data_IF_857389371129
#
_entry.id   IF_857389371129
#
_cell.length_a   1.000
_cell.length_b   1.000
_cell.length_c   1.000
_cell.angle_alpha   90.00
_cell.angle_beta   90.00
_cell.angle_gamma   90.00
#
_symmetry.space_group_name_H-M   'P 1'
#
loop_
_entity.id
_entity.type
_entity.pdbx_description
1 polymer ?
#
# COMPACT_ATOMS: atom_id res chain seq x y z
N UNK A 1 22.81 -7.23 29.13
CA UNK A 1 23.08 -7.00 27.87
C UNK A 1 22.70 -8.24 27.08
N UNK A 2 21.91 -8.70 25.83
CA UNK A 2 21.59 -9.92 25.45
C UNK A 2 22.48 -10.62 24.82
N UNK A 3 22.84 -12.27 24.73
CA UNK A 3 23.61 -12.48 23.61
C UNK A 3 22.46 -13.06 22.73
N UNK A 4 23.00 -13.44 21.40
CA UNK A 4 22.16 -13.65 20.12
C UNK A 4 22.83 -15.03 20.18
N UNK A 5 21.42 -16.60 20.49
CA UNK A 5 21.64 -17.31 20.49
C UNK A 5 22.12 -18.23 18.56
N UNK A 6 22.04 -16.97 17.61
CA UNK A 6 22.35 -17.26 16.52
C UNK A 6 24.10 -16.71 16.33
N UNK A 7 24.20 -15.72 16.24
CA UNK A 7 25.37 -15.07 15.95
C UNK A 7 26.25 -15.16 16.81
N UNK A 8 26.29 -14.95 18.16
CA UNK A 8 26.72 -14.95 19.79
C UNK A 8 27.19 -13.30 19.45
N UNK A 9 26.88 -12.37 19.31
CA UNK A 9 27.21 -11.04 19.07
C UNK A 9 26.08 -10.52 20.70
N UNK A 10 26.63 -9.59 21.24
CA UNK A 10 26.27 -8.73 22.55
C UNK A 10 24.93 -7.85 22.17
N UNK A 11 24.22 -7.41 22.44
CA UNK A 11 22.92 -6.00 22.04
C UNK A 11 23.07 -5.87 23.24
N UNK A 12 21.78 -4.65 23.33
CA UNK A 12 21.22 -3.93 24.15
C UNK A 12 20.03 -4.25 24.57
N UNK A 13 20.33 -4.52 25.67
CA UNK A 13 18.93 -5.06 26.55
C UNK A 13 17.29 -4.84 26.16
N UNK A 14 17.29 -3.76 25.35
CA UNK A 14 15.83 -3.02 25.27
C UNK A 14 15.93 -3.25 23.27
N UNK A 15 16.48 -4.44 23.04
CA UNK A 15 16.82 -4.83 21.67
C UNK A 15 15.94 -5.38 20.89
N UNK A 16 14.58 -5.61 20.08
CA UNK A 16 13.47 -6.88 20.04
C UNK A 16 14.72 -7.74 19.47
N UNK A 17 15.37 -7.04 18.28
CA UNK A 17 15.83 -8.12 17.09
C UNK A 17 17.72 -7.97 17.15
N UNK A 18 18.26 -8.68 17.21
CA UNK A 18 19.75 -8.86 16.84
C UNK A 18 20.37 -8.00 15.87
N UNK A 19 21.42 -6.73 16.24
CA UNK A 19 21.43 -5.92 15.31
C UNK A 19 22.42 -6.43 13.68
N UNK A 20 23.01 -7.74 14.21
CA UNK A 20 24.28 -8.25 13.78
C UNK A 20 23.24 -8.78 12.32
N UNK A 21 22.06 -10.12 13.01
CA UNK A 21 21.83 -11.08 12.18
C UNK A 21 20.40 -11.64 11.82
N UNK A 22 19.99 -9.93 12.81
CA UNK A 22 17.97 -10.32 11.91
C UNK A 22 17.46 -10.95 12.86
N UNK A 23 17.61 -11.66 13.99
CA UNK A 23 17.13 -12.84 14.28
C UNK A 23 16.01 -12.05 15.87
N UNK A 24 14.81 -12.39 15.89
CA UNK A 24 13.98 -11.71 17.02
C UNK A 24 14.37 -12.51 18.38
N UNK A 25 14.69 -11.77 19.42
CA UNK A 25 14.73 -12.66 20.68
C UNK A 25 13.71 -13.13 21.26
N UNK A 26 13.74 -14.33 21.79
CA UNK A 26 12.15 -15.20 21.94
C UNK A 26 12.02 -14.49 23.48
N UNK A 27 12.42 -13.70 24.01
CA UNK A 27 12.02 -13.18 25.47
C UNK A 27 10.91 -12.25 25.60
N UNK A 28 9.85 -13.20 25.78
CA UNK A 28 8.60 -12.06 26.37
C UNK A 28 8.88 -11.83 27.59
N UNK A 29 8.48 -9.98 27.74
CA UNK A 29 7.68 -9.20 28.77
C UNK A 29 9.08 -9.22 29.31
N UNK A 30 9.34 -7.45 29.20
CA UNK A 30 9.35 -6.01 29.90
C UNK A 30 8.39 -5.89 30.26
N UNK A 31 7.47 -5.56 31.21
CA UNK A 31 5.99 -4.35 31.51
C UNK A 31 6.70 -3.26 31.06
N UNK A 32 5.78 -2.53 30.22
CA UNK A 32 5.01 -1.04 30.46
C UNK A 32 3.63 -1.80 30.60
N UNK A 33 3.38 -1.22 32.16
CA UNK A 33 1.53 -1.37 32.05
C UNK A 33 1.21 -0.83 31.51
N UNK A 34 0.75 -0.41 30.17
CA UNK A 34 -0.25 -0.03 29.36
C UNK A 34 -1.49 -0.85 29.69
N UNK A 35 -2.63 -0.29 30.24
CA UNK A 35 -3.20 -1.28 30.44
C UNK A 35 -4.05 -0.73 28.97
N UNK A 36 -4.30 -1.83 27.60
CA UNK A 36 -5.31 -1.86 26.96
C UNK A 36 -6.21 -2.34 27.39
N UNK A 37 -7.40 -1.41 27.85
CA UNK A 37 -8.75 -1.77 28.18
C UNK A 37 -9.40 -1.90 26.72
N UNK A 38 -9.26 -3.27 26.17
CA UNK A 38 -9.88 -3.64 24.94
C UNK A 38 -11.57 -3.13 24.93
N UNK A 39 -12.08 -1.97 24.52
CA UNK A 39 -13.16 -1.87 23.98
C UNK A 39 -13.28 -2.18 22.84
N UNK A 40 -14.50 -3.30 22.28
CA UNK A 40 -14.73 -3.48 21.26
C UNK A 40 -15.41 -2.22 20.72
N UNK A 41 -15.39 -2.05 18.81
CA UNK A 41 -15.36 -0.69 18.56
C UNK A 41 -17.54 -1.30 18.44
N UNK A 42 -18.15 0.03 18.40
CA UNK A 42 -19.36 -0.01 18.68
C UNK A 42 -19.74 -0.62 16.90
N UNK A 43 -21.18 -1.45 17.42
CA UNK A 43 -21.40 -2.07 16.35
C UNK A 43 -21.89 -0.58 15.42
N UNK A 44 -21.80 -0.72 13.80
CA UNK A 44 -22.02 0.53 12.73
C UNK A 44 -20.74 2.16 12.98
N UNK A 45 -19.21 1.28 12.94
CA UNK A 45 -18.27 2.28 12.55
C UNK A 45 -18.38 2.92 11.38
N UNK A 46 -19.46 2.94 10.34
CA UNK A 46 -19.55 3.63 9.03
C UNK A 46 -19.90 4.91 8.67
N UNK A 47 -20.65 5.04 10.13
CA UNK A 47 -20.70 6.98 9.66
C UNK A 47 -19.91 7.63 10.41
N UNK A 48 -19.14 8.71 9.63
CA UNK A 48 -17.68 9.31 9.64
C UNK A 48 -18.24 10.85 10.30
N UNK A 49 -19.24 10.87 11.73
CA UNK A 49 -19.88 11.84 11.93
C UNK A 49 -19.18 12.43 13.48
N UNK A 50 -18.12 11.17 14.26
CA UNK A 50 -17.52 11.60 15.28
C UNK A 50 -16.63 12.62 15.15
N UNK A 51 -16.75 13.21 13.89
CA UNK A 51 -15.59 14.69 13.99
C UNK A 51 -16.58 15.92 14.28
N UNK A 52 -17.70 15.67 15.37
CA UNK A 52 -18.28 16.88 15.51
C UNK A 52 -17.39 17.56 16.11
N UNK A 53 -16.82 18.46 16.32
CA UNK A 53 -15.88 19.14 17.03
C UNK A 53 -16.41 19.88 17.82
N UNK A 54 -16.50 18.87 19.45
CA UNK A 54 -17.08 19.51 20.69
C UNK A 54 -16.24 20.38 20.81
N UNK A 55 -16.17 21.69 20.95
CA UNK A 55 -15.54 22.92 21.73
C UNK A 55 -14.46 23.45 20.98
N UNK A 56 -14.28 24.17 19.84
CA UNK A 56 -14.21 25.37 19.15
C UNK A 56 -13.56 26.34 20.96
N UNK A 57 -11.80 26.11 20.82
CA UNK A 57 -11.49 26.91 21.34
C UNK A 57 -10.09 26.97 20.16
N UNK A 58 -10.33 27.72 19.21
CA UNK A 58 -9.47 28.05 18.53
C UNK A 58 -8.06 27.79 18.58
N UNK A 59 -7.03 27.19 18.41
CA UNK A 59 -5.89 27.15 18.76
C UNK A 59 -5.28 28.33 17.98
N UNK A 60 -4.88 29.10 18.57
CA UNK A 60 -4.01 30.59 18.02
C UNK A 60 -2.97 30.06 17.89
N UNK A 61 -2.35 29.69 16.68
CA UNK A 61 -0.51 29.80 16.32
C UNK A 61 -0.54 31.00 16.74
N UNK A 62 0.78 30.71 17.32
CA UNK A 62 1.88 31.59 18.06
C UNK A 62 2.48 31.85 16.69
N UNK A 63 2.62 33.99 16.67
CA UNK A 63 3.18 33.79 15.36
C UNK A 63 4.77 33.87 15.52
N UNK A 64 5.38 33.31 15.15
CA UNK A 64 7.02 32.85 14.97
C UNK A 64 7.32 33.88 14.83
N UNK A 65 7.89 35.15 15.15
CA UNK A 65 8.36 36.41 14.62
C UNK A 65 10.12 36.20 15.12
N UNK A 66 10.38 35.25 14.16
CA UNK A 66 11.81 35.06 13.97
C UNK A 66 12.70 34.60 12.73
N UNK A 67 12.62 36.08 11.95
CA UNK A 67 13.58 35.58 11.03
C UNK A 67 15.19 34.93 11.39
N UNK A 68 15.05 34.25 11.16
CA UNK A 68 16.29 33.30 11.81
C UNK A 68 17.48 33.19 10.46
N UNK A 69 18.40 33.84 9.54
CA UNK A 69 19.11 33.80 8.51
C UNK A 69 19.95 32.54 9.00
N UNK A 70 19.64 31.40 8.25
CA UNK A 70 20.54 30.15 8.48
C UNK A 70 21.44 30.66 7.00
N UNK A 71 22.22 31.20 6.79
CA UNK A 71 23.54 32.00 5.83
C UNK A 71 24.95 30.90 5.61
N UNK A 72 24.66 29.58 5.66
CA UNK A 72 26.00 29.28 5.55
C UNK A 72 26.31 29.40 3.82
N UNK A 73 27.56 30.34 3.89
CA UNK A 73 27.59 30.24 2.72
C UNK A 73 28.75 29.62 1.46
N UNK A 74 28.10 28.07 1.68
CA UNK A 74 28.88 27.49 1.30
C UNK A 74 28.34 25.90 0.66
N UNK A 75 27.28 26.48 -0.14
CA UNK A 75 26.76 25.93 -1.35
C UNK A 75 26.53 26.47 -2.82
N UNK A 76 26.45 27.32 -3.37
CA UNK A 76 25.96 28.29 -4.72
C UNK A 76 26.27 27.62 -5.55
N UNK A 77 26.19 26.06 -5.67
CA UNK A 77 26.18 25.25 -7.32
C UNK A 77 25.28 24.51 -6.64
N UNK A 78 23.59 24.29 -6.58
CA UNK A 78 23.04 23.19 -6.87
C UNK A 78 21.67 24.37 -8.06
N UNK A 79 22.58 24.15 -9.20
CA UNK A 79 21.02 23.99 -10.19
C UNK A 79 19.74 23.35 -9.90
N UNK A 80 19.13 24.21 -10.26
CA UNK A 80 17.13 24.04 -9.90
C UNK A 80 17.29 22.70 -10.96
N UNK A 81 17.31 21.81 -10.45
CA UNK A 81 16.76 20.84 -11.57
C UNK A 81 15.12 20.81 -10.99
N UNK A 82 13.87 20.42 -12.25
CA UNK A 82 12.40 20.43 -11.51
C UNK A 82 12.53 19.53 -10.96
N UNK A 83 11.71 18.91 -10.04
CA UNK A 83 11.43 17.73 -9.49
C UNK A 83 10.64 17.23 -9.85
N UNK A 84 10.48 15.71 -10.37
CA UNK A 84 9.87 14.78 -11.09
C UNK A 84 8.63 14.96 -10.26
N UNK A 85 7.43 15.05 -10.63
CA UNK A 85 6.29 14.64 -10.40
C UNK A 85 6.67 13.72 -9.88
N UNK A 86 5.89 13.09 -9.02
CA UNK A 86 6.06 12.09 -7.79
C UNK A 86 5.35 11.04 -9.15
N UNK A 87 6.42 10.17 -9.81
CA UNK A 87 5.51 9.05 -10.10
C UNK A 87 4.48 7.77 -9.19
N UNK A 88 3.38 7.51 -9.28
CA UNK A 88 2.98 6.79 -8.25
C UNK A 88 3.66 5.40 -8.97
N UNK A 89 5.02 4.90 -8.21
CA UNK A 89 5.80 3.79 -8.03
C UNK A 89 4.67 2.76 -7.56
N UNK A 90 3.85 1.77 -8.29
CA UNK A 90 3.10 0.71 -7.55
C UNK A 90 4.08 -0.03 -6.96
N UNK A 91 3.05 0.34 -5.38
CA UNK A 91 3.87 -0.11 -4.06
C UNK A 91 4.50 -1.30 -4.25
N UNK A 92 5.72 -1.49 -4.08
CA UNK A 92 6.22 -2.72 -4.16
C UNK A 92 6.06 -3.81 -2.50
N UNK A 93 4.81 -3.99 -2.23
CA UNK A 93 4.44 -4.64 -1.09
C UNK A 93 4.15 -5.72 -1.25
N UNK A 94 4.78 -6.42 -2.21
CA UNK A 94 4.78 -8.12 -3.13
C UNK A 94 5.08 -8.74 -1.90
N UNK A 95 4.85 -9.10 -0.85
CA UNK A 95 5.89 -10.70 -0.34
C UNK A 95 5.47 -11.07 -0.62
N UNK A 96 5.91 -11.89 -1.92
CA UNK A 96 5.58 -13.68 -2.33
C UNK A 96 5.34 -14.11 -3.86
N UNK A 97 4.41 -12.93 -4.08
CA UNK A 97 4.22 -13.08 -5.89
C UNK A 97 5.52 -13.17 -6.89
N UNK A 98 5.59 -14.31 -7.80
CA UNK A 98 6.74 -13.89 -8.98
C UNK A 98 5.95 -14.27 -9.59
N UNK A 99 5.99 -13.72 -11.05
CA UNK A 99 5.36 -14.33 -12.29
C UNK A 99 6.09 -15.51 -12.88
N UNK A 100 5.06 -16.69 -12.84
CA UNK A 100 6.00 -17.59 -13.52
C UNK A 100 6.37 -18.14 -14.82
N UNK A 101 6.57 -16.69 -15.66
CA UNK A 101 6.90 -16.73 -16.83
C UNK A 101 8.14 -15.47 -16.93
N UNK A 102 8.34 -14.63 -16.33
CA UNK A 102 9.33 -13.92 -16.43
C UNK A 102 9.88 -12.88 -14.86
N UNK A 103 9.49 -13.88 -14.08
CA UNK A 103 9.78 -13.38 -12.43
C UNK A 103 9.76 -12.30 -12.07
N UNK A 104 8.92 -11.41 -12.69
CA UNK A 104 8.92 -10.32 -11.99
C UNK A 104 7.81 -10.01 -11.09
N UNK A 105 8.62 -9.19 -10.23
CA UNK A 105 7.40 -9.13 -8.65
C UNK A 105 6.06 -8.30 -8.67
N UNK A 106 6.10 -7.47 -10.28
CA UNK A 106 5.04 -6.46 -10.45
C UNK A 106 3.61 -7.32 -10.16
N UNK A 107 2.89 -7.06 -9.78
CA UNK A 107 1.30 -7.01 -9.68
C UNK A 107 0.70 -7.41 -10.64
N UNK A 108 -0.22 -8.49 -10.78
CA UNK A 108 -0.73 -8.36 -12.50
C UNK A 108 -2.03 -7.66 -12.06
N UNK A 109 -1.80 -6.63 -13.70
CA UNK A 109 -3.04 -5.56 -13.97
C UNK A 109 -4.23 -6.01 -14.36
N UNK A 110 -5.17 -5.82 -13.85
CA UNK A 110 -6.54 -6.12 -14.61
C UNK A 110 -6.93 -5.42 -15.82
N UNK A 111 -7.15 -6.13 -16.75
CA UNK A 111 -7.41 -5.72 -18.27
C UNK A 111 -8.97 -6.23 -18.46
N UNK A 112 -10.15 -5.13 -18.53
CA UNK A 112 -10.65 -5.24 -19.02
C UNK A 112 -11.22 -5.47 -20.60
N UNK A 113 -11.70 -7.04 -21.11
CA UNK A 113 -11.86 -7.78 -22.19
C UNK A 113 -12.88 -8.31 -22.39
N UNK A 114 -13.57 -8.34 -23.83
CA UNK A 114 -14.89 -8.86 -24.41
C UNK A 114 -14.52 -10.28 -23.92
N UNK A 115 -15.33 -10.97 -23.10
CA UNK A 115 -15.38 -11.88 -22.82
C UNK A 115 -15.89 -13.05 -24.08
N UNK A 116 -15.05 -14.32 -24.68
CA UNK A 116 -15.06 -14.56 -25.31
C UNK A 116 -16.70 -15.68 -25.39
N UNK A 117 -17.41 -15.73 -24.33
CA UNK A 117 -18.45 -15.96 -24.36
C UNK A 117 -19.77 -14.77 -24.23
N UNK A 118 -19.14 -13.81 -24.10
CA UNK A 118 -19.96 -12.67 -24.83
C UNK A 118 -20.36 -12.25 -26.27
N UNK A 119 -18.98 -13.10 -26.76
CA UNK A 119 -18.89 -13.10 -28.72
C UNK A 119 -20.20 -14.05 -29.07
N UNK A 120 -19.89 -14.87 -28.47
CA UNK A 120 -21.02 -16.26 -28.87
C UNK A 120 -22.35 -16.18 -28.27
N UNK A 121 -23.04 -15.25 -27.38
CA UNK A 121 -24.06 -14.94 -27.20
C UNK A 121 -24.28 -14.00 -28.19
N UNK A 122 -23.52 -13.21 -28.83
CA UNK A 122 -24.00 -11.94 -29.29
C UNK A 122 -24.33 -12.82 -30.81
N UNK A 123 -23.40 -13.18 -31.30
CA UNK A 123 -23.77 -14.17 -32.37
C UNK A 123 -25.30 -14.97 -32.39
N UNK A 124 -25.54 -15.29 -31.23
CA UNK A 124 -26.73 -16.32 -31.50
C UNK A 124 -27.76 -15.21 -31.33
N UNK A 125 -27.50 -13.94 -29.99
CA UNK A 125 -28.83 -13.41 -29.99
C UNK A 125 -28.79 -13.03 -31.50
N UNK A 126 -28.10 -12.26 -32.55
CA UNK A 126 -28.20 -11.56 -33.38
C UNK A 126 -28.88 -12.69 -34.37
N UNK A 127 -29.11 -14.18 -34.22
CA UNK A 127 -29.69 -15.02 -35.14
C UNK A 127 -31.03 -15.09 -34.66
N UNK A 128 -31.13 -15.62 -33.38
CA UNK A 128 -32.30 -15.54 -32.92
C UNK A 128 -33.43 -14.58 -32.35
N UNK A 129 -32.60 -13.34 -32.21
CA UNK A 129 -33.45 -12.20 -31.71
C UNK A 129 -33.13 -10.83 -31.83
N UNK A 130 -32.87 -10.37 -32.69
CA UNK A 130 -32.73 -8.98 -33.34
C UNK A 130 -32.21 -7.83 -32.22
N UNK A 131 -33.41 -7.89 -31.19
CA UNK A 131 -33.61 -6.49 -30.13
C UNK A 131 -32.70 -6.83 -29.43
N UNK A 132 -32.22 -8.34 -28.91
CA UNK A 132 -31.56 -8.18 -27.90
C UNK A 132 -30.23 -8.43 -27.89
N UNK A 133 -29.27 -8.22 -29.29
CA UNK A 133 -27.80 -8.48 -29.09
C UNK A 133 -27.44 -7.68 -28.40
N UNK A 134 -27.48 -6.37 -27.95
CA UNK A 134 -26.76 -5.83 -27.48
C UNK A 134 -26.45 -6.24 -26.18
N UNK A 135 -27.21 -6.88 -25.57
CA UNK A 135 -27.02 -7.67 -23.92
C UNK A 135 -25.79 -8.32 -23.93
N UNK A 136 -25.13 -8.89 -24.95
CA UNK A 136 -23.65 -9.66 -25.58
C UNK A 136 -22.62 -9.03 -24.79
N UNK A 137 -22.46 -7.39 -25.58
CA UNK A 137 -22.08 -6.92 -25.48
C UNK A 137 -21.06 -6.52 -23.88
N UNK A 138 -21.95 -6.41 -23.01
CA UNK A 138 -22.39 -5.61 -22.38
C UNK A 138 -21.14 -6.89 -21.16
N UNK A 139 -21.55 -7.80 -21.19
CA UNK A 139 -20.59 -8.86 -20.28
C UNK A 139 -19.04 -8.54 -21.13
N UNK A 140 -18.41 -7.89 -19.69
CA UNK A 140 -17.21 -8.35 -19.73
C UNK A 140 -16.25 -8.96 -18.84
N UNK A 141 -15.18 -9.60 -19.46
CA UNK A 141 -14.29 -9.95 -18.22
C UNK A 141 -13.10 -9.54 -18.02
N UNK A 142 -12.71 -9.16 -16.63
CA UNK A 142 -11.67 -9.16 -15.99
C UNK A 142 -10.35 -10.21 -16.04
N UNK A 143 -9.41 -10.19 -16.95
CA UNK A 143 -8.50 -10.79 -16.73
C UNK A 143 -6.91 -10.22 -16.41
N UNK A 144 -6.61 -11.05 -15.10
CA UNK A 144 -5.25 -10.74 -14.89
C UNK A 144 -4.20 -10.94 -15.65
N UNK A 145 -3.22 -10.06 -16.16
CA UNK A 145 -1.80 -9.83 -17.03
C UNK A 145 -0.88 -9.46 -16.24
N UNK A 146 0.55 -10.24 -16.23
CA UNK A 146 1.54 -9.47 -15.98
C UNK A 146 2.06 -8.53 -16.52
N UNK A 147 2.36 -7.36 -16.28
CA UNK A 147 2.53 -6.21 -16.96
C UNK A 147 4.03 -6.40 -17.62
N UNK A 148 4.58 -7.29 -17.39
CA UNK A 148 6.14 -7.39 -17.93
C UNK A 148 6.24 -8.48 -19.67
N UNK A 149 5.25 -9.34 -18.66
CA UNK A 149 5.61 -10.01 -19.74
C UNK A 149 3.86 -10.82 -20.75
N UNK A 150 2.69 -9.92 -19.99
CA UNK A 150 1.42 -9.95 -20.49
C UNK A 150 1.19 -11.34 -20.74
N UNK A 151 1.50 -12.52 -19.71
CA UNK A 151 1.14 -13.57 -19.31
C UNK A 151 -0.42 -13.84 -18.65
N UNK A 152 -1.26 -14.55 -19.26
CA UNK A 152 -2.74 -14.04 -19.02
C UNK A 152 -2.54 -15.23 -17.46
N UNK A 153 -2.79 -14.70 -16.34
CA UNK A 153 -2.76 -15.40 -14.88
C UNK A 153 -4.06 -15.72 -14.57
N UNK A 154 -4.77 -16.86 -14.52
CA UNK A 154 -6.10 -17.27 -14.70
C UNK A 154 -6.06 -18.01 -13.09
#
# INVERSE_FOLDING_TARGET
MIQCTNCGQVNTETSNFCRFCGTKFLQSQFSNGENYEYSPPHPYSWKTDEFLVADKKSQKTDQINRVQPLANPYLTNQTLRPQPLAFQQPQNMAYGYRCPRCASQAFPTTVRKISTVGWIVFAVLMVLFFPLFWLGLLIKEDVRVCPACNLRIN
#
